data_IF_268814110820
#
_entry.id   IF_268814110820
#
_cell.length_a   1.000
_cell.length_b   1.000
_cell.length_c   1.000
_cell.angle_alpha   90.00
_cell.angle_beta   90.00
_cell.angle_gamma   90.00
#
_symmetry.space_group_name_H-M   'P 1'
#
loop_
_entity.id
_entity.type
_entity.pdbx_description
1 polymer ?
#
# COMPACT_ATOMS: atom_id res chain seq x y z
N UNK A 1 -7.27 18.81 76.08
CA UNK A 1 -6.25 18.61 75.47
C UNK A 1 -6.99 18.90 74.21
N UNK A 2 -6.65 19.56 73.10
CA UNK A 2 -6.62 20.22 71.91
C UNK A 2 -6.31 19.28 71.07
N UNK A 3 -6.80 18.09 70.24
CA UNK A 3 -6.03 17.36 69.38
C UNK A 3 -6.28 18.32 67.75
N UNK A 4 -5.82 19.13 67.21
CA UNK A 4 -5.60 19.68 65.85
C UNK A 4 -4.89 18.88 65.32
N UNK A 5 -5.36 18.22 64.33
CA UNK A 5 -5.50 17.83 63.05
C UNK A 5 -5.51 17.78 61.78
N UNK A 6 -5.23 19.26 61.33
CA UNK A 6 -5.27 19.68 60.09
C UNK A 6 -4.45 18.76 59.52
N UNK A 7 -4.50 17.69 58.79
CA UNK A 7 -3.97 17.08 57.92
C UNK A 7 -4.26 17.59 56.90
N UNK A 8 -4.29 18.65 55.73
CA UNK A 8 -4.41 18.81 54.58
C UNK A 8 -3.65 17.95 53.35
N UNK A 9 -3.91 16.99 53.57
CA UNK A 9 -3.29 16.13 52.12
C UNK A 9 -3.50 16.69 50.76
N UNK A 10 -2.91 17.49 50.59
CA UNK A 10 -2.86 17.87 49.07
C UNK A 10 -1.88 17.00 48.49
N UNK A 11 -2.69 15.89 48.06
CA UNK A 11 -1.93 14.87 47.35
C UNK A 11 -2.19 15.16 45.63
N UNK A 12 -1.41 16.06 45.21
CA UNK A 12 -1.26 16.40 44.07
C UNK A 12 -0.35 14.97 42.96
N UNK A 13 -0.90 14.46 42.21
CA UNK A 13 -0.17 13.63 41.37
C UNK A 13 0.14 14.07 40.35
N UNK A 14 1.50 14.66 39.76
CA UNK A 14 2.38 14.33 38.33
C UNK A 14 2.13 13.34 37.82
N UNK A 15 1.11 13.72 36.34
CA UNK A 15 1.22 12.38 35.68
C UNK A 15 1.98 12.89 34.31
N UNK A 16 3.37 12.14 33.70
CA UNK A 16 4.34 12.36 32.66
C UNK A 16 4.25 11.68 32.03
N UNK A 17 4.11 11.99 30.76
CA UNK A 17 4.28 11.42 29.26
C UNK A 17 5.80 10.73 29.25
N UNK A 18 5.45 8.49 29.35
CA UNK A 18 6.30 7.87 29.46
C UNK A 18 7.43 8.16 27.90
N UNK A 19 6.95 8.99 26.96
CA UNK A 19 7.21 8.98 25.83
C UNK A 19 7.46 10.85 25.11
N UNK A 20 8.08 10.89 24.49
CA UNK A 20 7.80 11.83 23.77
C UNK A 20 6.84 11.56 22.62
N UNK A 21 5.33 12.20 22.52
CA UNK A 21 4.64 12.22 21.86
C UNK A 21 3.50 13.35 21.90
N UNK A 22 2.67 13.27 20.65
CA UNK A 22 1.71 14.89 20.79
C UNK A 22 0.33 14.01 21.55
N UNK A 23 -0.61 15.30 22.12
CA UNK A 23 -1.70 14.88 22.69
C UNK A 23 -2.60 14.81 21.75
N UNK A 24 -3.71 13.12 21.77
CA UNK A 24 -4.05 13.19 20.84
C UNK A 24 -5.94 13.24 20.98
N UNK A 25 -6.14 13.15 22.39
CA UNK A 25 -7.18 13.70 22.97
C UNK A 25 -7.29 13.67 24.42
N UNK A 26 -8.08 14.41 24.92
CA UNK A 26 -8.13 14.77 26.31
C UNK A 26 -9.81 14.14 27.14
N UNK A 27 -9.63 13.37 27.77
CA UNK A 27 -10.83 12.53 27.83
C UNK A 27 -11.53 13.15 29.73
N UNK A 28 -11.06 14.14 30.06
CA UNK A 28 -11.43 15.09 31.23
C UNK A 28 -11.52 16.09 31.35
N UNK A 29 -12.44 17.14 31.64
CA UNK A 29 -12.84 18.53 31.96
C UNK A 29 -11.98 18.76 33.69
N UNK A 30 -11.44 20.03 33.48
CA UNK A 30 -10.82 20.47 34.99
C UNK A 30 -11.99 20.51 35.73
N UNK A 31 -11.85 19.63 37.09
CA UNK A 31 -12.86 19.62 38.12
C UNK A 31 -13.29 18.64 38.14
N UNK A 32 -13.54 17.83 37.39
CA UNK A 32 -14.16 16.49 36.59
C UNK A 32 -13.41 15.42 38.04
N UNK A 33 -13.97 14.87 39.01
CA UNK A 33 -13.94 14.05 39.12
C UNK A 33 -13.62 12.54 38.67
N UNK A 34 -12.54 11.71 38.88
CA UNK A 34 -12.36 10.38 37.97
C UNK A 34 -12.41 9.24 38.79
N UNK A 35 -12.04 8.18 38.24
CA UNK A 35 -12.56 6.59 38.81
C UNK A 35 -10.93 6.07 38.68
N UNK A 36 -10.46 5.56 39.68
CA UNK A 36 -9.21 4.78 39.42
C UNK A 36 -9.23 4.23 38.03
N UNK A 37 -7.57 4.14 37.33
CA UNK A 37 -7.39 4.06 35.91
C UNK A 37 -8.71 4.73 35.19
N UNK A 38 -9.59 5.55 35.26
CA UNK A 38 -10.23 6.17 34.49
C UNK A 38 -8.76 6.61 33.48
N UNK A 39 -9.48 6.54 32.25
CA UNK A 39 -8.47 7.42 30.99
C UNK A 39 -8.23 9.05 30.56
N UNK A 40 -7.32 9.48 30.92
CA UNK A 40 -7.18 11.25 31.23
C UNK A 40 -6.88 11.82 29.57
N UNK A 41 -5.79 11.30 29.29
CA UNK A 41 -4.97 12.15 28.15
C UNK A 41 -4.85 10.80 27.36
N UNK A 42 -5.31 11.25 26.16
CA UNK A 42 -4.40 9.68 25.31
C UNK A 42 -3.40 10.34 24.35
N UNK A 43 -2.24 9.89 24.23
CA UNK A 43 -1.09 10.62 23.68
C UNK A 43 -0.74 9.32 22.42
N UNK A 44 -0.21 9.83 21.23
CA UNK A 44 0.34 8.77 20.31
C UNK A 44 1.36 9.65 19.79
N UNK A 45 2.35 8.69 18.90
CA UNK A 45 3.45 9.15 18.49
C UNK A 45 2.76 9.41 16.69
N UNK A 46 2.77 10.15 16.12
CA UNK A 46 2.28 10.87 15.01
C UNK A 46 3.74 10.82 14.26
N UNK A 47 5.08 10.49 14.40
CA UNK A 47 6.03 10.31 13.72
C UNK A 47 6.83 8.92 13.67
N UNK A 48 6.92 7.88 12.84
CA UNK A 48 6.11 7.14 11.74
C UNK A 48 5.26 6.92 11.92
N UNK A 49 3.99 7.55 10.67
CA UNK A 49 2.88 6.81 10.46
C UNK A 49 3.18 5.68 10.23
N UNK A 50 1.76 5.00 10.28
CA UNK A 50 1.43 3.51 9.43
C UNK A 50 -0.09 3.99 8.47
N UNK A 51 0.49 3.21 7.47
CA UNK A 51 -0.81 3.22 6.23
C UNK A 51 -1.48 2.03 6.59
N UNK A 52 -2.77 1.51 6.17
CA UNK A 52 -3.23 0.53 6.01
C UNK A 52 -4.20 0.35 4.85
N UNK A 53 -3.44 -0.66 3.99
CA UNK A 53 -4.24 -0.48 2.18
C UNK A 53 -4.74 -1.88 2.14
N UNK A 54 -6.21 -2.05 1.40
CA UNK A 54 -6.62 -2.90 1.51
C UNK A 54 -6.41 -3.51 -0.08
N UNK A 55 -5.34 -4.30 -0.70
CA UNK A 55 -5.26 -5.07 -2.08
C UNK A 55 -6.06 -5.85 -2.23
N UNK A 56 -6.88 -5.91 -3.15
CA UNK A 56 -7.60 -7.60 -4.02
C UNK A 56 -6.11 -8.28 -4.09
N UNK A 57 -6.55 -9.59 -3.73
CA UNK A 57 -6.02 -10.69 -3.31
C UNK A 57 -5.31 -10.99 -4.70
N UNK A 58 -5.82 -11.17 -5.61
CA UNK A 58 -5.46 -10.94 -7.49
C UNK A 58 -4.17 -9.81 -7.63
N UNK A 59 -4.25 -8.89 -7.02
CA UNK A 59 -2.61 -7.78 -7.00
C UNK A 59 -2.03 -7.90 -6.08
N UNK A 60 -1.85 -8.49 -4.80
CA UNK A 60 -0.89 -9.06 -4.18
C UNK A 60 0.12 -9.53 -4.52
N UNK A 61 0.71 -10.56 -5.67
CA UNK A 61 1.52 -11.26 -6.17
C UNK A 61 2.69 -10.01 -6.20
N UNK A 62 2.43 -9.13 -6.92
CA UNK A 62 3.71 -8.38 -7.21
C UNK A 62 4.42 -7.67 -5.86
N UNK A 63 3.15 -7.14 -4.73
CA UNK A 63 3.98 -6.49 -3.86
C UNK A 63 4.59 -7.21 -2.62
N UNK A 64 5.89 -6.57 -2.03
CA UNK A 64 6.64 -7.39 -1.17
C UNK A 64 7.06 -6.35 -0.23
N UNK A 65 7.38 -6.48 1.07
CA UNK A 65 7.79 -5.86 2.13
C UNK A 65 9.11 -4.82 1.26
N UNK A 66 9.32 -3.70 1.93
CA UNK A 66 10.12 -2.42 1.09
C UNK A 66 9.54 -1.84 -0.29
N UNK A 67 8.39 -2.19 -0.57
CA UNK A 67 7.89 -1.75 -1.75
C UNK A 67 7.38 -0.13 -1.59
N UNK A 68 8.04 0.59 -2.42
CA UNK A 68 7.96 2.02 -2.53
C UNK A 68 6.53 2.28 -2.67
N UNK A 69 5.47 3.12 -1.31
CA UNK A 69 4.47 4.02 -0.76
C UNK A 69 4.58 5.08 -1.57
N UNK A 70 3.87 5.60 -2.34
CA UNK A 70 3.23 7.64 -2.63
C UNK A 70 1.66 6.89 -2.40
N UNK A 71 1.75 8.36 -1.78
CA UNK A 71 0.38 8.61 -1.18
C UNK A 71 -0.21 10.19 -2.08
N UNK A 72 -1.83 10.39 -2.47
CA UNK A 72 -1.44 10.56 -3.70
C UNK A 72 -2.51 12.72 -3.10
N UNK A 73 -1.39 13.52 -3.55
CA UNK A 73 -1.72 14.71 -3.07
C UNK A 73 -0.52 14.95 -2.08
N UNK A 74 0.54 14.55 -1.75
CA UNK A 74 1.51 14.30 -0.31
C UNK A 74 2.66 14.39 -0.73
N UNK A 75 3.71 14.30 -0.73
CA UNK A 75 5.18 15.06 -1.19
C UNK A 75 5.68 13.58 -0.32
N UNK A 76 5.01 12.72 0.63
CA UNK A 76 5.36 12.09 1.48
C UNK A 76 5.31 10.47 0.59
N UNK A 77 6.52 9.88 1.07
CA UNK A 77 6.59 8.74 0.89
C UNK A 77 7.15 7.85 1.56
N UNK A 78 6.30 6.70 1.49
CA UNK A 78 6.70 5.35 2.15
C UNK A 78 6.98 4.27 1.93
N UNK A 79 7.00 3.26 2.57
CA UNK A 79 7.75 1.83 2.19
C UNK A 79 6.95 0.79 3.14
N UNK A 80 6.50 -0.33 2.51
CA UNK A 80 5.43 -1.28 2.62
C UNK A 80 6.37 -1.95 3.93
N UNK A 81 6.09 -2.52 4.96
CA UNK A 81 6.95 -2.83 6.45
C UNK A 81 6.22 -4.55 6.41
N UNK A 82 4.73 -4.71 6.18
CA UNK A 82 4.31 -5.75 6.41
C UNK A 82 3.05 -6.22 5.15
N UNK A 83 2.72 -7.51 4.81
CA UNK A 83 1.95 -7.69 3.82
C UNK A 83 1.35 -9.05 4.87
N UNK A 84 0.38 -9.07 4.95
CA UNK A 84 -0.95 -9.93 5.47
C UNK A 84 -1.05 -11.39 4.25
N UNK A 85 -0.66 -12.37 5.46
CA UNK A 85 -1.00 -13.87 4.70
C UNK A 85 -2.32 -14.17 4.98
N UNK A 86 -3.08 -13.54 5.45
CA UNK A 86 -4.56 -13.41 5.40
C UNK A 86 -5.79 -13.03 4.79
N UNK A 87 -6.32 -13.02 3.90
CA UNK A 87 -7.29 -12.89 3.39
C UNK A 87 -8.61 -12.47 4.30
N UNK A 88 -8.84 -11.06 3.86
CA UNK A 88 -10.36 -11.10 4.22
C UNK A 88 -11.27 -10.95 3.71
N UNK A 89 -12.12 -12.58 4.37
CA UNK A 89 -13.26 -13.20 3.89
C UNK A 89 -14.42 -12.25 2.76
N UNK A 90 -14.39 -11.24 3.77
CA UNK A 90 -15.93 -10.48 3.03
C UNK A 90 -15.56 -9.23 2.04
N UNK A 91 -14.61 -9.25 2.09
CA UNK A 91 -14.02 -8.01 1.06
C UNK A 91 -12.63 -8.74 0.12
N UNK A 92 -12.14 -9.75 -0.26
CA UNK A 92 -11.48 -10.25 -0.98
C UNK A 92 -10.41 -9.84 -0.78
N UNK A 93 -9.91 -8.52 0.36
CA UNK A 93 -8.48 -7.98 -0.18
C UNK A 93 -7.83 -8.43 1.05
N UNK A 94 -6.17 -8.52 1.00
CA UNK A 94 -5.28 -8.53 1.79
C UNK A 94 -4.99 -7.22 2.34
N UNK A 95 -4.53 -6.84 3.96
CA UNK A 95 -4.04 -5.69 4.41
C UNK A 95 -2.94 -5.58 4.21
N UNK A 96 -2.02 -4.62 3.51
CA UNK A 96 -0.82 -4.33 3.17
C UNK A 96 -0.97 -2.82 4.25
N UNK A 97 0.37 -3.06 5.37
CA UNK A 97 0.87 -2.00 6.36
C UNK A 97 1.82 -1.56 5.53
N UNK A 98 1.67 -0.23 5.38
CA UNK A 98 3.45 0.89 4.69
C UNK A 98 3.48 1.98 5.87
N UNK A 99 5.21 1.42 6.18
CA UNK A 99 5.39 3.29 7.06
C UNK A 99 6.09 4.40 6.50
N UNK A 100 5.29 5.08 6.78
CA UNK A 100 6.02 6.66 6.51
C UNK A 100 6.42 7.56 7.25
N UNK A 101 7.95 7.55 7.46
CA UNK A 101 8.69 8.01 8.01
C UNK A 101 8.59 9.38 8.77
N UNK A 102 7.70 10.47 7.79
CA UNK A 102 7.62 12.31 7.74
C UNK A 102 6.30 12.25 7.21
N UNK A 103 5.12 12.06 8.50
CA UNK A 103 3.92 12.13 7.87
C UNK A 103 3.70 13.44 7.11
N UNK A 104 4.14 14.29 7.38
CA UNK A 104 3.86 15.84 7.24
C UNK A 104 2.02 16.68 7.62
N UNK A 105 1.36 16.42 6.64
CA UNK A 105 0.31 17.24 6.85
C UNK A 105 -0.70 15.73 6.96
N UNK A 106 -0.42 14.41 7.15
CA UNK A 106 -1.37 13.11 7.36
C UNK A 106 -1.53 13.42 8.76
N UNK A 107 -3.07 13.07 8.80
CA UNK A 107 -3.42 12.95 10.02
C UNK A 107 -3.68 11.26 10.42
N UNK A 108 -3.77 10.50 11.38
CA UNK A 108 -4.33 9.70 12.13
C UNK A 108 -5.80 9.77 11.91
N UNK A 109 -6.35 8.81 11.28
CA UNK A 109 -7.96 8.14 10.58
C UNK A 109 -8.08 8.44 10.07
N UNK A 110 -7.18 9.85 8.80
CA UNK A 110 -7.81 10.60 7.79
C UNK A 110 -7.15 8.82 6.74
N UNK A 111 -8.06 9.07 5.64
CA UNK A 111 -8.55 8.12 4.09
C UNK A 111 -7.87 8.75 3.49
N UNK A 112 -7.08 8.12 2.53
CA UNK A 112 -6.42 8.80 1.80
C UNK A 112 -5.89 7.97 0.38
N UNK A 113 -5.39 8.20 -1.19
CA UNK A 113 -5.25 6.92 -2.05
C UNK A 113 -3.62 6.66 -1.51
N UNK A 114 -3.55 5.91 -1.86
CA UNK A 114 -1.94 5.83 -2.52
C UNK A 114 -1.68 4.57 -3.55
N UNK A 115 -0.68 4.71 -4.15
CA UNK A 115 0.29 3.89 -4.58
C UNK A 115 1.26 2.95 -4.63
N UNK A 116 1.19 1.65 -4.60
CA UNK A 116 1.93 1.09 -4.35
C UNK A 116 2.96 0.58 -5.61
N UNK A 117 3.94 0.75 -5.47
CA UNK A 117 4.96 0.29 -6.68
C UNK A 117 4.93 -1.03 -6.68
N UNK A 118 5.17 -2.19 -6.91
CA UNK A 118 5.75 -3.64 -7.15
C UNK A 118 7.33 -3.35 -7.44
N UNK A 119 8.04 -4.69 -6.61
CA UNK A 119 9.51 -4.55 -6.66
C UNK A 119 9.06 -5.55 -7.41
N UNK A 120 9.84 -5.68 -8.28
CA UNK A 120 10.30 -6.68 -9.33
C UNK A 120 11.85 -7.30 -8.62
N UNK A 121 11.71 -8.35 -8.37
CA UNK A 121 12.86 -9.32 -7.51
C UNK A 121 13.65 -9.72 -8.99
N UNK A 122 14.59 -8.63 -9.36
CA UNK A 122 15.44 -8.40 -10.38
C UNK A 122 15.28 -8.77 -11.97
N UNK A 123 13.32 -8.29 -12.10
CA UNK A 123 13.21 -8.74 -13.34
C UNK A 123 12.49 -7.07 -13.41
N UNK A 124 12.52 -6.68 -14.42
CA UNK A 124 12.12 -5.54 -15.30
C UNK A 124 10.42 -5.61 -14.96
N UNK A 125 9.73 -4.65 -14.91
CA UNK A 125 8.18 -4.44 -14.27
C UNK A 125 7.30 -3.43 -15.70
N UNK A 126 6.77 -3.89 -16.62
CA UNK A 126 6.12 -3.06 -17.38
C UNK A 126 5.00 -2.68 -17.49
N UNK A 127 4.41 -1.24 -17.12
CA UNK A 127 2.98 -0.95 -17.46
C UNK A 127 2.44 -0.68 -18.83
N UNK A 128 1.55 -1.30 -19.45
CA UNK A 128 1.48 -1.56 -20.47
C UNK A 128 -0.31 -1.56 -21.00
N UNK A 129 -0.95 -0.91 -21.86
CA UNK A 129 -2.25 -1.20 -21.97
C UNK A 129 -2.82 -2.25 -21.48
N UNK A 130 -4.30 -2.25 -21.60
CA UNK A 130 -4.69 -4.10 -21.38
C UNK A 130 -4.56 -4.11 -22.64
N UNK A 131 -5.21 -3.62 -23.94
CA UNK A 131 -5.34 -3.71 -25.20
C UNK A 131 -4.49 -4.72 -25.83
N UNK A 132 -3.20 -4.44 -25.32
CA UNK A 132 -1.89 -5.14 -25.88
C UNK A 132 -1.55 -6.40 -24.83
N UNK A 133 -2.19 -6.85 -24.67
CA UNK A 133 -2.20 -8.12 -23.62
C UNK A 133 -2.94 -9.05 -24.38
N UNK A 134 -2.34 -9.94 -24.64
CA UNK A 134 -2.90 -11.66 -24.88
C UNK A 134 -2.98 -12.80 -24.64
N UNK A 135 -4.18 -13.04 -24.19
CA UNK A 135 -4.10 -14.33 -23.11
C UNK A 135 -4.89 -15.45 -23.88
N UNK A 136 -3.96 -16.65 -23.78
CA UNK A 136 -4.35 -17.91 -24.12
C UNK A 136 -4.02 -18.82 -23.49
N UNK A 137 -5.60 -19.28 -22.53
CA UNK A 137 -5.29 -20.19 -21.25
C UNK A 137 -5.30 -19.26 -20.13
N UNK A 138 -4.24 -19.89 -19.58
CA UNK A 138 -3.85 -19.22 -18.38
C UNK A 138 -2.33 -18.43 -18.58
N UNK A 139 -2.03 -18.75 -20.15
CA UNK A 139 -0.64 -17.90 -20.57
C UNK A 139 -1.02 -16.44 -20.96
N UNK A 140 -0.31 -15.48 -20.30
CA UNK A 140 0.01 -13.76 -20.80
C UNK A 140 1.20 -13.91 -21.90
N UNK A 141 0.97 -12.81 -22.50
CA UNK A 141 1.69 -12.69 -23.83
C UNK A 141 1.60 -11.17 -24.30
N UNK A 142 2.24 -10.98 -25.09
CA UNK A 142 2.55 -9.83 -25.34
C UNK A 142 3.27 -9.74 -27.29
N UNK A 143 2.84 -8.75 -28.26
CA UNK A 143 3.42 -8.71 -29.54
C UNK A 143 4.51 -7.45 -28.99
N UNK A 144 5.66 -7.93 -29.40
CA UNK A 144 6.51 -7.57 -29.53
C UNK A 144 7.19 -7.13 -30.72
N UNK A 145 7.77 -5.74 -31.65
CA UNK A 145 7.97 -5.32 -32.67
C UNK A 145 9.61 -5.68 -32.61
N UNK A 146 10.14 -6.54 -33.37
CA UNK A 146 11.69 -6.74 -33.36
C UNK A 146 11.68 -7.39 -34.89
N UNK A 147 12.69 -7.03 -35.30
CA UNK A 147 13.61 -7.63 -36.91
C UNK A 147 12.90 -6.99 -37.98
N UNK A 148 11.65 -6.61 -37.84
CA UNK A 148 11.20 -5.78 -38.88
C UNK A 148 9.40 -7.12 -38.84
N UNK A 149 9.17 -7.59 -37.87
CA UNK A 149 8.04 -8.11 -37.93
C UNK A 149 7.26 -8.26 -36.38
N UNK A 150 6.40 -9.05 -35.81
CA UNK A 150 6.14 -9.31 -34.74
C UNK A 150 6.71 -10.53 -33.54
N UNK A 151 7.18 -10.76 -32.59
CA UNK A 151 7.01 -11.69 -32.01
C UNK A 151 6.06 -11.86 -30.55
N UNK A 152 5.71 -12.77 -30.72
CA UNK A 152 4.35 -13.27 -28.88
C UNK A 152 5.51 -13.74 -28.12
N UNK A 153 5.74 -12.27 -27.20
CA UNK A 153 6.85 -13.09 -25.68
C UNK A 153 5.79 -13.51 -24.65
N UNK A 154 5.77 -14.65 -24.03
CA UNK A 154 5.52 -15.10 -22.66
C UNK A 154 5.93 -13.87 -21.58
N UNK A 155 4.62 -13.59 -20.78
CA UNK A 155 5.07 -12.53 -19.90
C UNK A 155 3.92 -12.82 -18.82
N UNK A 156 5.18 -12.71 -17.39
CA UNK A 156 4.15 -13.04 -16.26
C UNK A 156 3.63 -11.31 -16.03
N UNK A 157 1.72 -11.92 -15.70
CA UNK A 157 0.90 -11.14 -15.44
C UNK A 157 0.97 -10.45 -13.85
N UNK A 158 1.63 -9.59 -13.42
CA UNK A 158 1.70 -9.14 -12.03
C UNK A 158 0.56 -8.47 -11.37
N UNK A 159 -0.20 -7.30 -12.48
CA UNK A 159 -1.27 -6.76 -11.58
C UNK A 159 -2.07 -5.91 -12.96
N UNK A 160 -3.60 -5.72 -12.69
CA UNK A 160 -4.59 -5.64 -13.63
C UNK A 160 -4.87 -4.33 -13.04
N UNK A 161 -5.55 -3.74 -13.93
CA UNK A 161 -7.13 -3.02 -13.87
C UNK A 161 -7.11 -2.75 -15.02
N UNK A 162 -8.39 -1.42 -15.35
CA UNK A 162 -9.44 -1.42 -16.12
C UNK A 162 -8.86 -1.06 -17.79
N UNK A 163 -7.58 -0.23 -17.11
CA UNK A 163 -6.89 0.57 -18.59
C UNK A 163 -5.32 -0.26 -18.71
N UNK A 164 -4.82 -1.01 -17.72
CA UNK A 164 -3.27 -1.19 -17.83
C UNK A 164 -3.13 -2.28 -17.29
N UNK A 165 -2.16 -3.09 -17.78
CA UNK A 165 -1.40 -4.26 -17.00
C UNK A 165 -0.08 -4.30 -16.69
N UNK A 166 0.09 -4.52 -15.92
CA UNK A 166 1.62 -5.00 -15.53
C UNK A 166 2.27 -6.21 -15.42
N UNK A 167 3.34 -6.26 -16.43
CA UNK A 167 3.86 -7.54 -16.42
C UNK A 167 5.44 -7.44 -16.54
N UNK A 168 5.74 -8.68 -16.41
CA UNK A 168 6.99 -8.64 -15.69
C UNK A 168 7.56 -9.88 -17.16
N UNK A 169 8.81 -9.70 -17.99
CA UNK A 169 9.44 -10.62 -18.96
C UNK A 169 10.55 -10.18 -19.94
N UNK A 170 10.94 -11.15 -20.86
CA UNK A 170 11.93 -10.38 -21.28
C UNK A 170 11.61 -9.41 -22.34
N UNK A 171 11.41 -7.95 -22.04
CA UNK A 171 11.13 -7.31 -22.49
C UNK A 171 11.66 -5.97 -21.65
N UNK A 172 12.36 -5.08 -22.91
CA UNK A 172 12.86 -3.69 -22.66
C UNK A 172 12.09 -2.32 -23.02
N UNK A 173 12.65 -1.25 -22.56
CA UNK A 173 12.24 -0.18 -22.60
C UNK A 173 12.56 0.14 -24.24
N UNK A 174 13.24 -0.26 -25.00
CA UNK A 174 13.40 0.08 -26.21
C UNK A 174 12.42 -0.48 -27.07
N UNK A 175 11.41 -1.92 -26.51
CA UNK A 175 10.55 -2.65 -27.12
C UNK A 175 9.30 -1.73 -27.62
N UNK A 176 8.47 -2.14 -28.56
CA UNK A 176 7.48 -1.36 -29.21
C UNK A 176 6.57 -2.44 -29.02
N UNK A 177 5.58 -1.82 -28.00
CA UNK A 177 4.63 -3.44 -27.88
C UNK A 177 2.58 -2.68 -28.63
N UNK A 178 2.78 -3.70 -29.84
CA UNK A 178 1.64 -3.38 -30.16
C UNK A 178 0.35 -3.52 -29.14
N UNK A 179 -0.46 -2.42 -29.67
CA UNK A 179 -1.34 -2.04 -28.37
C UNK A 179 -3.14 -1.72 -29.40
N UNK A 180 -2.47 -2.03 -30.86
CA UNK A 180 -3.88 -2.43 -31.95
C UNK A 180 -3.52 -3.79 -32.95
N UNK A 181 -4.31 -4.20 -33.71
CA UNK A 181 -4.16 -4.75 -34.88
C UNK A 181 -3.72 -6.31 -34.32
N UNK A 182 -4.32 -6.71 -33.13
CA UNK A 182 -3.35 -8.06 -32.25
C UNK A 182 -4.42 -9.36 -32.76
N UNK A 183 -5.62 -8.86 -33.24
CA UNK A 183 -6.31 -10.27 -33.63
C UNK A 183 -5.98 -10.82 -35.10
N UNK A 184 -5.37 -9.68 -35.85
CA UNK A 184 -4.82 -10.10 -37.26
C UNK A 184 -3.24 -10.42 -36.27
N UNK A 185 -2.39 -10.01 -36.02
CA UNK A 185 -1.43 -11.00 -35.51
C UNK A 185 -1.54 -12.21 -35.31
N UNK A 186 -2.81 -12.42 -34.23
CA UNK A 186 -3.16 -13.99 -33.93
C UNK A 186 -3.22 -14.88 -34.80
N UNK A 187 -3.62 -14.41 -36.25
CA UNK A 187 -4.36 -14.96 -37.40
C UNK A 187 -3.43 -15.14 -37.83
N UNK A 188 -2.10 -14.48 -38.06
CA UNK A 188 -0.80 -14.82 -38.61
C UNK A 188 -0.15 -15.85 -38.28
N UNK A 189 -0.26 -15.68 -36.85
CA UNK A 189 0.60 -16.80 -36.53
C UNK A 189 0.38 -18.10 -36.30
N UNK A 190 -1.69 -18.18 -35.95
CA UNK A 190 -2.17 -19.42 -35.99
C UNK A 190 -1.57 -20.11 -37.53
N UNK A 191 -1.69 -19.24 -38.95
CA UNK A 191 -1.24 -19.71 -39.99
C UNK A 191 0.41 -20.33 -40.33
N UNK A 192 1.39 -19.81 -39.60
CA UNK A 192 2.90 -19.99 -39.60
C UNK A 192 3.16 -21.22 -38.30
N UNK A 193 2.25 -21.62 -37.85
CA UNK A 193 2.44 -22.89 -37.05
C UNK A 193 1.72 -24.07 -36.96
N UNK A 194 1.54 -24.23 -38.44
CA UNK A 194 0.99 -25.57 -39.20
C UNK A 194 1.79 -26.11 -39.84
#
# INVERSE_FOLDING_TARGET
>A
MRLTSDVSISATLTVTAPQTASVVDIAVSPGQRVEQAAPLVKIARLSPLWIEISIPASNIGAIRSGAKVEIEGHATLGRVILVSETTDAATQTILVRAEIPNAGELHPGQTAAARVSFLSAGESAWEIPYAGLVRRGEQSSVFVARDGGFQLIPVALLAEDQDHVVVSGPISDKDDIAISGISALRGILSRMGQ
#
